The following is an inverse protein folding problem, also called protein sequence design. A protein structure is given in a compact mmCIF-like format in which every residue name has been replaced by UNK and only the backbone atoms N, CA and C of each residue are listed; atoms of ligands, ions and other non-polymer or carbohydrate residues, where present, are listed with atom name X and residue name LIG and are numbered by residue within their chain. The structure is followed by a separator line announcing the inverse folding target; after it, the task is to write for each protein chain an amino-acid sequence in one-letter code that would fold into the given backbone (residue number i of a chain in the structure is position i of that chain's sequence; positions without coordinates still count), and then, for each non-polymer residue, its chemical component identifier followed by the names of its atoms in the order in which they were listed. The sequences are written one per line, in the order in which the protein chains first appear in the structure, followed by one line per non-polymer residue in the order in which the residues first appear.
data_IF_854784926576
#
_entry.id   IF_854784926576
#
_cell.length_a   1.000
_cell.length_b   1.000
_cell.length_c   1.000
_cell.angle_alpha   90.00
_cell.angle_beta   90.00
_cell.angle_gamma   90.00
#
_symmetry.space_group_name_H-M   'P 1'
#
loop_
_entity.id
_entity.type
_entity.pdbx_description
1 polymer ?
#
# COMPACT_ATOMS: atom_id res chain seq x y z
N UNK A 1 -26.18 -39.27 15.54
CA UNK A 1 -25.37 -39.05 14.38
C UNK A 1 -25.99 -37.19 13.99
N UNK A 2 -24.96 -36.50 13.02
CA UNK A 2 -25.43 -35.59 12.32
C UNK A 2 -26.64 -35.46 12.20
N UNK A 3 -27.39 -34.38 12.12
CA UNK A 3 -28.26 -34.72 10.77
C UNK A 3 -27.69 -34.56 9.66
N UNK A 4 -28.50 -35.29 8.77
CA UNK A 4 -28.08 -36.14 7.50
C UNK A 4 -27.79 -34.93 6.49
N UNK A 5 -28.40 -33.91 6.69
CA UNK A 5 -28.15 -32.61 6.13
C UNK A 5 -26.49 -31.97 6.52
N UNK A 6 -25.90 -32.00 7.77
CA UNK A 6 -24.75 -31.20 8.10
C UNK A 6 -23.90 -32.36 7.63
N UNK A 7 -23.85 -33.60 7.64
CA UNK A 7 -23.16 -34.32 7.24
C UNK A 7 -22.80 -34.51 5.65
N UNK A 8 -23.78 -33.75 4.65
CA UNK A 8 -23.98 -33.18 3.58
C UNK A 8 -22.89 -32.21 3.58
N UNK A 9 -23.41 -30.74 4.06
CA UNK A 9 -22.62 -29.84 4.22
C UNK A 9 -20.85 -29.74 4.08
N UNK A 10 -21.03 -30.94 5.39
CA UNK A 10 -19.30 -31.54 5.64
C UNK A 10 -18.25 -31.98 4.54
N UNK A 11 -19.14 -33.24 3.90
CA UNK A 11 -18.64 -33.64 2.54
C UNK A 11 -18.39 -32.92 1.99
N UNK A 12 -19.67 -31.78 1.15
CA UNK A 12 -19.34 -30.67 0.51
C UNK A 12 -17.96 -30.03 0.30
N UNK A 13 -17.86 -29.11 1.55
CA UNK A 13 -16.94 -28.89 1.95
C UNK A 13 -15.37 -29.11 1.75
N UNK A 14 -15.38 -30.64 1.86
CA UNK A 14 -14.32 -31.22 1.47
C UNK A 14 -13.68 -31.50 -0.06
N UNK A 15 -15.04 -31.69 -1.05
CA UNK A 15 -15.21 -31.32 -1.90
C UNK A 15 -14.82 -29.92 -2.77
N UNK A 16 -15.01 -29.00 -2.16
CA UNK A 16 -14.86 -27.78 -2.85
C UNK A 16 -13.16 -27.58 -2.33
N UNK A 17 -13.06 -27.59 -1.29
CA UNK A 17 -11.56 -27.94 -0.58
C UNK A 17 -10.44 -28.13 -1.76
N UNK A 18 -10.94 -29.39 -2.40
CA UNK A 18 -10.30 -30.39 -3.77
C UNK A 18 -10.40 -29.24 -5.19
N UNK A 19 -11.46 -29.21 -5.17
CA UNK A 19 -12.46 -28.12 -6.09
C UNK A 19 -10.94 -27.67 -6.77
N UNK A 20 -11.02 -26.41 -5.71
CA UNK A 20 -10.11 -25.35 -5.97
C UNK A 20 -8.34 -25.90 -5.31
N UNK A 21 -8.25 -26.59 -4.65
CA UNK A 21 -6.80 -26.89 -4.76
C UNK A 21 -6.44 -27.47 -6.27
N UNK A 22 -7.40 -28.66 -6.82
CA UNK A 22 -6.96 -28.90 -8.43
C UNK A 22 -6.95 -27.72 -9.33
N UNK A 23 -7.86 -26.62 -9.21
CA UNK A 23 -7.94 -25.26 -9.95
C UNK A 23 -6.54 -24.75 -9.77
N UNK A 24 -5.93 -24.41 -8.42
CA UNK A 24 -4.75 -24.22 -8.00
C UNK A 24 -3.62 -24.73 -8.75
N UNK A 25 -3.40 -26.18 -8.77
CA UNK A 25 -2.78 -27.00 -9.31
C UNK A 25 -2.82 -26.87 -11.15
N UNK A 26 -3.78 -26.42 -11.43
CA UNK A 26 -3.49 -26.23 -13.36
C UNK A 26 -3.11 -24.41 -13.38
N UNK A 27 -3.24 -24.05 -12.58
CA UNK A 27 -2.82 -22.51 -13.05
C UNK A 27 -1.37 -22.51 -12.67
N UNK A 28 -1.23 -22.81 -11.58
CA UNK A 28 0.39 -22.65 -10.63
C UNK A 28 1.23 -24.19 -10.57
N UNK A 29 0.31 -24.85 -10.21
CA UNK A 29 1.05 -25.97 -9.70
C UNK A 29 0.89 -26.16 -8.37
N UNK A 30 1.04 -27.22 -7.36
CA UNK A 30 0.95 -27.29 -5.97
C UNK A 30 2.03 -27.86 -5.28
N UNK A 31 2.10 -27.40 -4.18
CA UNK A 31 3.25 -28.29 -2.93
C UNK A 31 2.58 -29.66 -2.33
N UNK A 32 3.77 -30.28 -2.46
CA UNK A 32 3.53 -31.89 -2.05
C UNK A 32 2.96 -31.50 -0.71
N UNK A 33 3.11 -31.37 0.03
CA UNK A 33 2.18 -31.01 1.71
C UNK A 33 0.69 -30.54 1.36
N UNK A 34 0.43 -29.79 0.13
CA UNK A 34 -0.66 -29.16 0.28
C UNK A 34 -1.75 -30.02 -0.59
N UNK A 35 -1.21 -30.69 -1.37
CA UNK A 35 -1.67 -32.19 -2.04
C UNK A 35 -1.93 -33.38 -0.95
N UNK A 36 -1.13 -33.09 -0.22
CA UNK A 36 -1.37 -34.47 1.23
C UNK A 36 -2.38 -33.97 2.01
N UNK A 37 -2.43 -32.76 2.34
CA UNK A 37 -3.38 -32.48 3.51
C UNK A 37 -4.77 -32.41 2.74
N UNK A 38 -4.86 -31.96 1.51
CA UNK A 38 -6.29 -32.22 1.05
C UNK A 38 -6.82 -33.49 0.34
N UNK A 39 -5.85 -34.63 0.11
CA UNK A 39 -6.35 -35.93 0.18
C UNK A 39 -6.42 -36.38 1.53
N UNK A 40 -5.68 -36.35 2.80
CA UNK A 40 -6.06 -36.54 4.24
C UNK A 40 -7.50 -36.02 4.36
N UNK A 41 -7.62 -34.77 4.12
CA UNK A 41 -8.84 -34.35 4.14
C UNK A 41 -10.06 -34.92 3.52
N UNK A 42 -10.12 -35.74 2.53
CA UNK A 42 -11.10 -36.23 1.62
C UNK A 42 -11.25 -37.82 2.56
N UNK A 43 -9.95 -38.51 2.50
CA UNK A 43 -10.13 -39.52 2.96
C UNK A 43 -10.42 -39.71 4.64
N UNK A 44 -10.36 -38.63 5.56
CA UNK A 44 -11.01 -38.81 6.84
C UNK A 44 -12.48 -38.69 7.13
N UNK A 45 -12.56 -37.59 5.62
CA UNK A 45 -13.97 -37.60 5.37
C UNK A 45 -14.87 -38.51 4.93
N UNK A 46 -14.33 -39.38 4.04
CA UNK A 46 -15.24 -40.33 3.52
C UNK A 46 -14.81 -41.67 4.58
N UNK A 47 -13.89 -41.61 5.41
CA UNK A 47 -13.87 -42.55 6.83
C UNK A 47 -14.85 -41.94 7.88
N UNK A 48 -15.19 -41.18 8.00
CA UNK A 48 -16.29 -40.68 8.92
C UNK A 48 -17.13 -40.69 8.41
N UNK A 49 -17.75 -41.03 7.37
CA UNK A 49 -18.99 -41.17 6.91
C UNK A 49 -19.37 -42.64 6.58
N UNK A 50 -18.60 -43.41 6.21
CA UNK A 50 -18.80 -44.60 5.57
C UNK A 50 -18.37 -45.70 6.74
N UNK A 51 -17.74 -45.52 7.72
CA UNK A 51 -17.00 -46.30 8.41
C UNK A 51 -17.47 -45.97 9.80
N UNK A 52 -18.50 -47.04 10.41
CA UNK A 52 -18.96 -46.66 11.48
C UNK A 52 -17.89 -46.81 13.05
N UNK A 53 -16.88 -47.23 12.28
CA UNK A 53 -16.30 -47.44 14.27
C UNK A 53 -15.38 -45.93 14.00
N UNK A 54 -15.29 -45.18 12.75
CA UNK A 54 -14.41 -44.11 12.86
C UNK A 54 -15.04 -42.70 13.32
N UNK A 55 -16.50 -42.84 13.00
CA UNK A 55 -17.48 -42.14 12.86
C UNK A 55 -17.56 -42.20 15.09
N UNK A 56 -17.73 -43.06 15.06
CA UNK A 56 -18.13 -43.39 16.92
C UNK A 56 -16.54 -42.69 17.49
N UNK A 57 -15.62 -42.93 16.92
CA UNK A 57 -14.52 -42.47 18.25
C UNK A 57 -14.32 -40.84 17.64
N UNK A 58 -14.37 -40.54 16.76
CA UNK A 58 -14.15 -39.12 16.31
C UNK A 58 -15.45 -38.03 17.39
N UNK A 59 -16.58 -38.92 17.33
CA UNK A 59 -17.91 -38.36 18.50
C UNK A 59 -17.12 -38.74 19.60
N UNK A 60 -16.55 -39.73 20.21
CA UNK A 60 -16.07 -39.63 21.38
C UNK A 60 -15.16 -38.98 22.19
N UNK A 61 -14.38 -37.96 20.99
CA UNK A 61 -13.54 -37.43 21.26
C UNK A 61 -13.75 -36.17 21.18
N UNK A 62 -14.53 -35.78 20.57
CA UNK A 62 -14.97 -34.28 20.45
C UNK A 62 -16.27 -34.06 22.38
N UNK A 63 -17.01 -35.50 22.24
CA UNK A 63 -17.68 -35.96 23.57
C UNK A 63 -16.67 -35.69 24.87
N UNK A 64 -15.50 -36.11 25.02
CA UNK A 64 -14.30 -35.74 25.64
C UNK A 64 -13.84 -34.42 26.16
N UNK A 65 -13.34 -33.51 25.13
CA UNK A 65 -13.70 -32.17 24.77
C UNK A 65 -14.59 -31.57 25.39
N UNK A 66 -16.18 -31.81 24.83
CA UNK A 66 -16.86 -31.04 25.62
C UNK A 66 -17.42 -31.31 26.73
N UNK A 67 -16.88 -31.97 27.38
CA UNK A 67 -17.10 -32.43 29.01
C UNK A 67 -16.28 -31.50 29.32
N UNK A 68 -15.01 -30.86 29.19
CA UNK A 68 -14.43 -29.65 29.59
C UNK A 68 -15.04 -28.36 28.90
N UNK A 69 -15.91 -27.98 29.18
CA UNK A 69 -16.56 -26.53 28.06
C UNK A 69 -15.96 -25.79 27.63
N UNK A 70 -15.16 -25.13 28.95
CA UNK A 70 -13.96 -23.83 28.85
C UNK A 70 -13.08 -24.49 28.05
N UNK A 71 -12.68 -25.68 28.45
CA UNK A 71 -11.52 -26.08 27.32
C UNK A 71 -12.35 -26.18 26.18
N UNK A 72 -13.22 -26.69 25.97
CA UNK A 72 -13.59 -26.27 24.24
C UNK A 72 -13.73 -25.56 23.47
N UNK A 73 -13.86 -24.83 24.69
CA UNK A 73 -14.11 -22.93 24.00
C UNK A 73 -12.81 -22.45 23.36
N UNK A 74 -12.03 -22.49 24.88
CA UNK A 74 -10.69 -21.98 24.48
C UNK A 74 -9.96 -22.97 22.63
N UNK A 75 -10.36 -24.07 22.88
CA UNK A 75 -9.87 -24.92 21.45
C UNK A 75 -10.57 -24.29 20.28
N UNK A 76 -11.57 -24.28 20.63
CA UNK A 76 -12.58 -22.95 19.25
C UNK A 76 -11.82 -21.87 18.98
N UNK A 77 -11.81 -20.99 19.89
CA UNK A 77 -10.78 -19.74 19.98
C UNK A 77 -9.36 -19.60 19.17
N UNK A 78 -8.73 -21.13 19.46
CA UNK A 78 -7.29 -21.62 19.13
C UNK A 78 -7.83 -21.36 17.89
N UNK A 79 -8.29 -22.27 17.60
CA UNK A 79 -8.56 -23.07 16.23
C UNK A 79 -9.13 -21.59 15.07
N UNK A 80 -10.19 -20.60 15.56
CA UNK A 80 -10.62 -19.80 14.80
C UNK A 80 -9.22 -18.97 14.47
N UNK A 81 -8.79 -18.06 15.78
CA UNK A 81 -7.31 -17.33 15.53
C UNK A 81 -6.63 -17.90 14.73
N UNK A 82 -6.26 -19.35 14.93
CA UNK A 82 -5.11 -19.69 14.25
C UNK A 82 -5.19 -20.00 12.34
N UNK A 83 -6.41 -20.02 12.03
CA UNK A 83 -6.75 -20.43 11.06
C UNK A 83 -7.11 -18.74 10.48
N UNK A 84 -7.66 -17.80 10.79
CA UNK A 84 -7.70 -16.59 10.53
C UNK A 84 -6.48 -15.85 10.08
N UNK A 85 -5.31 -15.69 11.12
CA UNK A 85 -4.31 -15.32 11.58
C UNK A 85 -3.37 -15.71 10.01
N UNK A 86 -2.96 -17.06 10.36
CA UNK A 86 -2.72 -18.09 8.80
C UNK A 86 -2.74 -17.65 7.42
N UNK A 87 -4.17 -17.21 7.26
CA UNK A 87 -4.55 -16.66 6.41
C UNK A 87 -4.45 -15.17 5.87
N UNK A 88 -4.74 -14.72 6.66
CA UNK A 88 -3.83 -13.33 6.45
C UNK A 88 -2.19 -13.24 6.47
N UNK A 89 -1.68 -14.01 7.53
CA UNK A 89 -0.17 -13.80 6.80
C UNK A 89 0.31 -14.07 6.03
N UNK A 90 -0.19 -15.10 5.60
CA UNK A 90 0.13 -16.06 4.28
C UNK A 90 -0.33 -15.43 3.41
N UNK A 91 -1.36 -14.74 2.80
CA UNK A 91 -2.16 -13.84 1.88
C UNK A 91 -2.33 -12.46 1.63
N UNK A 92 -2.08 -11.86 2.85
CA UNK A 92 -2.28 -10.52 3.15
C UNK A 92 -3.04 -9.86 2.07
N UNK A 93 -4.66 -10.46 2.20
CA UNK A 93 -5.81 -10.08 1.41
C UNK A 93 -6.08 -8.82 2.14
N UNK A 94 -6.21 -8.12 0.83
CA UNK A 94 -7.01 -6.50 0.76
C UNK A 94 -7.68 -6.21 -0.49
N UNK A 95 -8.75 -5.11 0.03
CA UNK A 95 -9.68 -4.64 -1.13
C UNK A 95 -9.09 -4.21 -2.31
N UNK A 96 -9.08 -4.72 -3.68
CA UNK A 96 -8.77 -4.19 -5.42
C UNK A 96 -8.16 -5.38 -5.35
N UNK A 97 -8.10 -7.12 -4.86
CA UNK A 97 -7.34 -8.27 -5.30
C UNK A 97 -8.77 -9.17 -5.25
N UNK A 98 -8.88 -10.32 -5.98
CA UNK A 98 -9.10 -11.74 -6.27
C UNK A 98 -8.77 -12.34 -5.15
N UNK A 99 -9.65 -12.97 -4.15
CA UNK A 99 -9.27 -14.51 -3.67
C UNK A 99 -8.65 -15.42 -4.39
N UNK A 100 -7.65 -15.53 -4.12
CA UNK A 100 -6.88 -16.49 -4.98
C UNK A 100 -7.77 -18.05 -5.17
N UNK A 101 -7.68 -18.92 -6.00
CA UNK A 101 -8.21 -20.61 -5.84
C UNK A 101 -7.81 -21.23 -4.67
N UNK A 102 -6.07 -21.04 -4.36
CA UNK A 102 -5.94 -21.88 -3.23
C UNK A 102 -6.62 -21.21 -2.02
N UNK A 103 -6.36 -19.81 -1.85
CA UNK A 103 -7.14 -19.38 -0.61
C UNK A 103 -8.56 -20.12 -0.53
N UNK A 104 -9.38 -20.01 -1.39
CA UNK A 104 -10.73 -21.15 -1.38
C UNK A 104 -10.84 -22.15 -1.06
N UNK A 105 -9.70 -22.99 -1.43
CA UNK A 105 -9.32 -24.37 -0.72
C UNK A 105 -8.69 -24.37 0.73
N UNK A 106 -7.82 -23.02 1.20
CA UNK A 106 -7.53 -22.85 2.52
C UNK A 106 -8.87 -22.76 2.99
N UNK A 107 -9.98 -21.83 3.11
CA UNK A 107 -10.69 -21.51 3.74
C UNK A 107 -12.12 -22.67 3.36
N UNK A 108 -12.54 -23.27 2.32
CA UNK A 108 -13.55 -24.47 2.92
C UNK A 108 -12.33 -25.68 3.75
N UNK A 109 -11.86 -25.95 4.11
CA UNK A 109 -10.24 -26.66 4.65
C UNK A 109 -11.22 -26.17 6.09
N UNK A 110 -10.63 -25.16 6.22
CA UNK A 110 -11.37 -24.26 7.81
C UNK A 110 -12.44 -24.52 8.12
N UNK A 111 -13.49 -24.05 7.25
CA UNK A 111 -14.74 -24.60 7.59
C UNK A 111 -15.36 -25.57 7.69
N UNK A 112 -14.61 -26.48 7.07
CA UNK A 112 -14.20 -27.96 7.64
C UNK A 112 -14.40 -28.40 8.65
N UNK A 113 -13.30 -27.95 9.05
CA UNK A 113 -12.71 -28.20 10.80
C UNK A 113 -13.74 -27.40 11.05
N UNK A 114 -14.07 -26.49 11.11
CA UNK A 114 -14.99 -25.63 12.33
C UNK A 114 -16.11 -25.80 11.95
N UNK A 115 -16.95 -26.56 11.21
CA UNK A 115 -18.27 -27.22 11.31
C UNK A 115 -18.06 -29.24 12.00
N UNK A 116 -16.65 -29.26 11.87
CA UNK A 116 -16.45 -30.55 12.45
C UNK A 116 -16.31 -30.37 14.46
N UNK A 117 -16.10 -29.45 14.48
CA UNK A 117 -15.72 -28.72 16.17
C UNK A 117 -17.26 -28.31 16.75
N UNK A 118 -17.77 -27.54 15.66
CA UNK A 118 -19.09 -27.07 16.54
C UNK A 118 -21.00 -28.04 16.23
N UNK A 119 -20.46 -28.93 15.31
CA UNK A 119 -21.63 -29.43 15.28
C UNK A 119 -21.41 -31.07 14.81
N UNK A 120 -20.31 -31.48 14.44
CA UNK A 120 -20.16 -32.95 14.36
C UNK A 120 -20.57 -33.93 15.90
N UNK A 121 -21.31 -34.37 15.70
CA UNK A 121 -21.82 -35.61 16.83
C UNK A 121 -22.68 -34.98 18.20
N UNK A 122 -22.91 -33.52 17.99
CA UNK A 122 -23.36 -32.63 18.89
C UNK A 122 -25.00 -32.25 19.07
N UNK A 123 -25.22 -32.75 20.24
CA UNK A 123 -26.51 -32.95 21.03
C UNK A 123 -27.12 -32.00 21.47
N UNK A 124 -28.34 -31.18 21.92
CA UNK A 124 -28.83 -30.11 22.07
C UNK A 124 -28.96 -30.39 23.68
N UNK A 125 -28.81 -31.87 24.15
CA UNK A 125 -29.06 -32.06 25.64
C UNK A 125 -27.54 -31.87 26.03
N UNK A 126 -26.66 -32.13 25.26
CA UNK A 126 -24.79 -31.62 25.47
C UNK A 126 -24.64 -30.16 25.42
N UNK A 127 -25.16 -29.21 24.51
CA UNK A 127 -25.63 -28.17 24.78
C UNK A 127 -25.89 -27.49 25.86
N UNK A 128 -26.93 -27.63 26.44
CA UNK A 128 -27.40 -27.48 27.99
C UNK A 128 -26.29 -27.60 29.16
N UNK A 129 -25.86 -29.08 29.08
CA UNK A 129 -25.02 -29.14 30.12
C UNK A 129 -24.21 -28.63 30.04
N UNK A 130 -23.29 -27.98 28.76
CA UNK A 130 -22.15 -27.14 28.86
C UNK A 130 -22.94 -25.94 28.91
N UNK A 131 -24.23 -25.61 28.87
CA UNK A 131 -24.12 -24.01 29.23
C UNK A 131 -24.32 -23.72 30.61
N UNK A 132 -24.97 -24.84 31.37
CA UNK A 132 -25.28 -24.98 32.82
C UNK A 132 -23.82 -24.62 33.47
N UNK A 133 -23.03 -25.60 33.20
CA UNK A 133 -21.98 -25.84 33.40
C UNK A 133 -20.48 -24.63 33.27
N UNK A 134 -20.88 -24.04 31.86
CA UNK A 134 -20.41 -22.47 32.16
C UNK A 134 -20.76 -21.31 32.85
N UNK A 135 -21.68 -21.42 32.96
CA UNK A 135 -23.10 -20.50 33.77
C UNK A 135 -22.69 -20.20 35.18
N UNK A 136 -21.72 -21.44 35.70
CA UNK A 136 -21.10 -21.57 37.04
C UNK A 136 -19.73 -21.26 37.13
N UNK A 137 -18.79 -21.08 36.10
CA UNK A 137 -17.38 -21.53 36.03
C UNK A 137 -16.96 -19.83 35.87
N UNK A 138 -15.90 -19.70 37.04
CA UNK A 138 -15.12 -18.18 36.93
C UNK A 138 -14.63 -17.91 35.78
N UNK A 139 -14.54 -18.81 34.88
CA UNK A 139 -13.33 -18.60 33.65
C UNK A 139 -14.36 -18.67 32.23
N UNK A 140 -15.56 -18.57 32.36
CA UNK A 140 -16.89 -17.86 31.56
C UNK A 140 -16.60 -16.46 31.09
N UNK A 141 -16.16 -15.70 32.32
CA UNK A 141 -15.76 -14.19 32.15
C UNK A 141 -15.06 -14.54 31.33
N UNK A 142 -14.01 -14.57 31.37
CA UNK A 142 -12.61 -15.01 31.14
C UNK A 142 -12.50 -14.73 29.27
N UNK A 143 -13.19 -16.01 28.77
CA UNK A 143 -13.71 -16.07 27.91
C UNK A 143 -14.52 -15.91 26.70
N UNK A 144 -16.23 -15.28 27.67
CA UNK A 144 -16.52 -13.58 27.08
C UNK A 144 -15.47 -12.72 26.67
N UNK A 145 -14.39 -12.31 27.64
CA UNK A 145 -13.92 -11.19 27.15
C UNK A 145 -12.70 -11.34 26.13
N UNK A 146 -12.05 -12.64 26.20
CA UNK A 146 -11.12 -13.12 25.24
C UNK A 146 -11.89 -13.21 23.93
N UNK A 147 -12.83 -13.69 23.26
CA UNK A 147 -13.94 -13.88 22.72
C UNK A 147 -13.75 -12.31 21.93
N UNK A 148 -14.65 -11.41 22.64
CA UNK A 148 -15.21 -9.90 21.96
C UNK A 148 -13.78 -9.31 21.69
N UNK A 149 -12.29 -9.37 22.46
CA UNK A 149 -10.86 -8.80 22.15
C UNK A 149 -11.11 -9.16 20.64
N UNK A 150 -10.89 -10.73 20.45
CA UNK A 150 -10.48 -11.25 19.16
C UNK A 150 -11.31 -10.87 18.30
N UNK A 151 -13.22 -10.74 18.14
CA UNK A 151 -14.08 -10.26 17.55
C UNK A 151 -13.71 -9.10 16.97
N UNK A 152 -13.43 -8.18 17.73
CA UNK A 152 -13.13 -6.62 17.58
C UNK A 152 -11.89 -6.52 16.63
N UNK A 153 -10.95 -7.34 16.93
CA UNK A 153 -9.65 -7.56 16.53
C UNK A 153 -9.60 -7.47 14.51
N UNK A 154 -10.52 -8.77 14.86
CA UNK A 154 -10.68 -9.00 13.52
C UNK A 154 -11.57 -8.60 12.44
N UNK A 155 -12.35 -8.18 13.15
CA UNK A 155 -13.67 -6.65 12.71
C UNK A 155 -12.87 -5.61 12.07
N UNK A 156 -11.76 -4.94 13.13
CA UNK A 156 -10.86 -3.78 13.21
C UNK A 156 -9.86 -4.25 11.63
N UNK A 157 -9.52 -5.52 11.57
CA UNK A 157 -8.43 -6.25 10.90
C UNK A 157 -8.90 -6.28 9.46
N UNK A 158 -10.31 -6.61 9.34
CA UNK A 158 -11.67 -6.61 8.07
C UNK A 158 -11.38 -5.49 7.99
N UNK A 159 -11.65 -4.27 8.29
CA UNK A 159 -12.24 -2.65 8.14
C UNK A 159 -11.42 -2.20 7.55
N UNK A 160 -9.92 -2.18 8.26
CA UNK A 160 -8.38 -1.55 7.89
C UNK A 160 -8.08 -2.16 6.31
N UNK A 161 -8.63 -3.42 6.54
CA UNK A 161 -7.94 -4.10 4.95
C UNK A 161 -8.58 -3.57 3.51
N UNK A 162 -10.08 -3.99 4.22
CA UNK A 162 -10.79 -3.21 3.01
C UNK A 162 -11.65 -1.87 3.11
N UNK A 163 -11.19 -0.94 3.86
CA UNK A 163 -11.49 0.71 3.48
C UNK A 163 -10.13 1.26 4.06
N UNK A 164 -9.40 0.96 4.47
CA UNK A 164 -8.36 1.68 5.21
C UNK A 164 -7.04 1.57 4.63
N UNK A 165 -6.58 0.95 2.85
CA UNK A 165 -5.08 1.25 2.32
C UNK A 165 -5.03 2.08 2.04
N UNK A 166 -4.15 2.90 2.87
CA UNK A 166 -3.86 4.29 2.37
C UNK A 166 -1.54 4.01 2.45
N UNK A 167 -1.12 5.22 2.08
CA UNK A 167 0.22 5.44 1.96
C UNK A 167 0.49 6.43 3.62
N UNK A 168 1.70 6.26 4.10
CA UNK A 168 2.12 7.40 4.76
C UNK A 168 3.33 8.28 4.30
N UNK A 169 4.00 9.43 4.78
CA UNK A 169 4.92 10.31 4.33
C UNK A 169 6.42 9.40 4.13
N UNK A 170 6.35 8.22 4.75
CA UNK A 170 7.82 7.58 5.08
C UNK A 170 7.69 6.12 4.39
N UNK A 171 6.65 5.55 4.07
CA UNK A 171 7.05 4.94 3.28
C UNK A 171 7.57 2.61 4.24
N UNK A 172 6.77 3.19 5.13
CA UNK A 172 7.14 1.80 5.97
C UNK A 172 5.97 1.05 6.62
N UNK A 173 4.70 1.48 6.72
CA UNK A 173 4.07 1.16 6.80
C UNK A 173 3.11 -0.20 6.21
N UNK A 174 2.26 -1.37 7.07
CA UNK A 174 2.03 -2.67 6.45
C UNK A 174 1.11 -1.73 5.08
N UNK A 175 0.59 -0.69 5.54
CA UNK A 175 -0.89 -0.55 4.62
C UNK A 175 -0.15 0.17 3.64
N UNK A 176 0.67 1.43 3.51
CA UNK A 176 1.55 1.83 2.48
C UNK A 176 1.94 0.75 1.52
N UNK A 177 2.73 -0.42 2.03
CA UNK A 177 3.31 -1.80 1.01
C UNK A 177 2.23 -1.87 0.26
N UNK A 178 0.80 -2.12 1.26
CA UNK A 178 -0.15 -2.66 0.34
C UNK A 178 -0.85 -1.65 -0.77
N UNK A 179 -0.77 -0.17 -0.48
CA UNK A 179 -1.10 0.82 -1.28
C UNK A 179 -0.47 0.77 -2.78
N UNK A 180 0.91 0.49 -2.56
CA UNK A 180 2.12 0.52 -3.76
C UNK A 180 1.98 -0.52 -4.81
N UNK A 181 1.27 -1.80 -3.49
CA UNK A 181 0.62 -3.45 -4.30
C UNK A 181 -0.58 -3.25 -5.01
N UNK A 182 -1.33 -2.47 -4.80
CA UNK A 182 -2.87 -2.48 -5.22
C UNK A 182 -2.62 -0.96 -6.39
N UNK A 183 -1.87 -0.07 -5.94
CA UNK A 183 -2.27 0.70 -6.85
C UNK A 183 -1.32 1.84 -7.33
N UNK A 184 0.06 1.66 -6.36
CA UNK A 184 1.16 1.82 -7.35
C UNK A 184 1.54 0.99 -8.27
N UNK A 185 2.35 -0.10 -7.97
CA UNK A 185 2.68 -0.91 -9.24
C UNK A 185 2.07 -1.84 -9.85
N UNK A 186 0.95 -1.76 -9.44
CA UNK A 186 -0.40 -2.20 -10.52
C UNK A 186 -0.64 -1.47 -11.55
N UNK A 187 -0.16 0.01 -11.58
CA UNK A 187 -0.57 0.65 -12.89
C UNK A 187 1.03 0.94 -13.46
N UNK A 188 1.68 0.10 -13.12
CA UNK A 188 3.29 0.23 -13.99
C UNK A 188 3.09 -0.45 -15.73
N UNK A 189 3.73 0.96 -16.57
CA UNK A 189 3.74 0.35 -18.01
C UNK A 189 5.17 -0.32 -17.80
N UNK A 190 5.12 -0.88 -19.35
CA UNK A 190 6.45 -2.00 -19.96
C UNK A 190 7.78 -1.13 -19.29
N UNK A 191 7.89 -0.13 -18.99
CA UNK A 191 9.06 0.52 -18.36
C UNK A 191 9.35 0.97 -17.36
N UNK A 192 8.58 -0.25 -16.29
CA UNK A 192 8.58 0.08 -15.34
C UNK A 192 8.24 1.09 -14.05
N UNK A 193 7.60 2.10 -15.13
CA UNK A 193 6.78 3.86 -14.21
C UNK A 193 5.62 3.46 -14.25
N UNK A 194 4.86 4.02 -13.01
CA UNK A 194 3.28 4.46 -12.56
C UNK A 194 2.73 5.36 -13.91
N UNK A 195 2.40 4.90 -14.93
CA UNK A 195 2.09 5.53 -16.00
C UNK A 195 1.13 4.55 -17.03
N UNK A 196 0.56 4.91 -18.03
CA UNK A 196 0.17 4.68 -19.08
C UNK A 196 1.46 4.46 -19.82
N UNK A 197 1.05 3.10 -21.33
CA UNK A 197 2.26 2.98 -22.18
C UNK A 197 2.43 4.31 -23.16
N UNK A 198 3.93 4.81 -23.25
CA UNK A 198 4.14 5.86 -24.51
C UNK A 198 3.69 5.57 -25.39
N UNK A 199 3.04 6.10 -26.16
CA UNK A 199 2.49 6.24 -27.54
C UNK A 199 3.89 5.64 -28.79
N UNK A 200 3.17 4.90 -29.64
CA UNK A 200 4.53 4.97 -30.88
C UNK A 200 4.62 6.27 -31.48
N UNK A 201 6.03 6.15 -32.14
CA UNK A 201 6.80 7.53 -32.48
C UNK A 201 5.64 8.17 -33.82
N UNK A 202 4.80 8.99 -33.86
CA UNK A 202 3.98 9.58 -34.95
C UNK A 202 4.42 11.23 -35.35
N UNK A 203 4.31 11.50 -36.35
CA UNK A 203 4.31 12.40 -37.42
C UNK A 203 3.42 13.22 -36.67
N UNK A 204 3.95 14.62 -36.05
CA UNK A 204 3.27 15.42 -35.30
C UNK A 204 3.20 15.37 -33.75
N UNK A 205 3.56 14.53 -33.38
CA UNK A 205 3.63 13.78 -31.55
C UNK A 205 4.72 14.84 -30.89
N UNK A 206 4.00 15.45 -30.10
CA UNK A 206 5.25 15.97 -29.03
C UNK A 206 4.74 15.50 -27.86
N UNK A 207 5.81 15.09 -27.27
CA UNK A 207 6.85 14.14 -26.29
C UNK A 207 6.87 15.17 -24.73
N UNK A 208 6.27 14.85 -24.04
CA UNK A 208 6.61 15.84 -22.68
C UNK A 208 6.97 14.80 -21.76
N UNK A 209 7.94 14.71 -21.35
CA UNK A 209 8.51 14.29 -19.69
C UNK A 209 8.14 15.05 -18.77
N UNK A 210 7.60 14.10 -17.80
CA UNK A 210 7.07 15.19 -16.71
C UNK A 210 8.40 14.11 -14.98
N UNK A 211 8.97 14.77 -14.98
CA UNK A 211 10.66 13.54 -14.25
C UNK A 211 10.35 14.26 -13.06
N UNK A 212 10.13 13.31 -11.79
CA UNK A 212 10.40 13.85 -10.48
C UNK A 212 10.69 12.82 -9.59
N UNK A 213 9.59 12.92 -7.93
CA UNK A 213 9.98 11.95 -6.92
C UNK A 213 8.28 11.86 -7.09
N UNK A 214 8.19 10.91 -5.32
CA UNK A 214 6.78 10.59 -5.07
C UNK A 214 5.54 11.37 -5.54
N UNK A 215 5.88 13.05 -5.35
CA UNK A 215 5.20 14.09 -5.56
C UNK A 215 4.77 13.76 -6.94
N UNK A 216 5.27 13.27 -8.12
CA UNK A 216 5.18 13.30 -9.64
C UNK A 216 4.71 12.10 -10.04
N UNK A 217 5.21 11.32 -8.68
CA UNK A 217 4.54 9.88 -9.18
C UNK A 217 3.05 9.28 -8.60
N UNK A 218 2.51 10.59 -7.74
CA UNK A 218 1.27 10.73 -7.35
C UNK A 218 1.22 9.57 -6.15
N UNK A 219 1.88 9.40 -5.53
CA UNK A 219 2.20 8.47 -4.12
C UNK A 219 0.78 9.04 -3.00
N UNK A 220 0.19 8.20 -2.99
CA UNK A 220 -0.92 8.21 -2.13
C UNK A 220 -2.56 8.36 -2.95
N UNK A 221 -2.09 8.64 -4.37
CA UNK A 221 -3.13 8.49 -5.39
C UNK A 221 -3.69 7.33 -5.16
N UNK A 222 -4.77 6.90 -5.29
CA UNK A 222 -5.26 5.66 -5.66
C UNK A 222 -5.28 5.41 -7.36
N UNK A 223 -6.22 6.55 -8.37
CA UNK A 223 -5.73 6.39 -9.13
C UNK A 223 -5.37 7.14 -10.10
N UNK A 224 -4.61 6.11 -11.21
CA UNK A 224 -3.38 7.14 -12.32
C UNK A 224 -4.11 8.25 -12.62
N UNK A 225 -5.22 7.92 -13.14
CA UNK A 225 -6.13 9.45 -13.95
C UNK A 225 -6.01 10.56 -13.02
N UNK A 226 -5.94 10.31 -11.83
CA UNK A 226 -6.25 11.85 -11.30
C UNK A 226 -4.39 12.87 -10.66
N UNK A 227 -3.83 11.95 -11.05
CA UNK A 227 -2.40 12.48 -11.06
C UNK A 227 -2.26 13.75 -11.96
N UNK A 228 -1.40 14.58 -12.24
CA UNK A 228 -1.13 15.99 -12.62
C UNK A 228 -0.72 15.82 -13.79
N UNK A 229 0.21 15.33 -14.18
CA UNK A 229 0.59 14.69 -15.76
C UNK A 229 -0.66 14.01 -16.36
N UNK A 230 -1.24 12.86 -15.75
CA UNK A 230 -2.61 12.22 -16.62
C UNK A 230 -3.81 13.18 -17.01
N UNK A 231 -3.84 14.36 -16.08
CA UNK A 231 -4.89 15.65 -16.17
C UNK A 231 -4.19 16.35 -17.42
N UNK A 232 -2.96 16.65 -17.38
CA UNK A 232 -2.35 17.15 -18.40
C UNK A 232 -2.56 16.81 -19.41
N UNK A 233 -2.10 15.19 -19.82
CA UNK A 233 -1.89 14.68 -20.95
C UNK A 233 -3.84 14.56 -21.29
N UNK A 234 -4.92 14.17 -20.64
CA UNK A 234 -5.97 14.53 -21.45
C UNK A 234 -6.50 15.90 -22.06
N UNK A 235 -6.10 16.84 -21.05
CA UNK A 235 -6.20 18.36 -21.46
C UNK A 235 -5.71 18.91 -22.56
N UNK A 236 -4.21 18.12 -23.23
CA UNK A 236 -3.59 18.21 -24.15
C UNK A 236 -4.05 18.23 -25.34
N UNK A 237 -5.09 17.25 -25.92
CA UNK A 237 -5.15 16.07 -26.73
C UNK A 237 -4.49 15.71 -27.33
N UNK A 238 -4.83 14.46 -28.44
CA UNK A 238 -3.62 13.57 -29.32
C UNK A 238 -2.64 13.90 -29.53
N UNK A 239 -2.60 15.31 -29.64
CA UNK A 239 -0.98 15.93 -30.15
C UNK A 239 -0.21 16.10 -28.95
N UNK A 240 -0.23 15.41 -27.86
CA UNK A 240 0.91 15.54 -26.73
C UNK A 240 1.10 13.90 -26.29
N UNK A 241 2.04 12.99 -25.81
CA UNK A 241 2.49 12.30 -25.51
C UNK A 241 3.15 12.45 -23.80
N UNK A 242 2.46 12.19 -22.81
CA UNK A 242 3.00 12.95 -21.40
C UNK A 242 3.33 11.86 -20.71
N UNK A 243 5.19 11.66 -20.96
CA UNK A 243 5.61 10.41 -20.25
C UNK A 243 5.81 11.07 -18.73
N UNK A 244 5.15 9.87 -17.50
CA UNK A 244 5.83 10.05 -16.53
C UNK A 244 6.98 9.31 -15.81
N UNK A 245 8.24 9.75 -15.76
CA UNK A 245 9.40 8.95 -15.42
C UNK A 245 9.62 9.81 -13.95
N UNK A 246 8.77 9.42 -12.75
CA UNK A 246 9.07 9.55 -11.44
C UNK A 246 8.45 8.44 -10.57
N UNK A 247 9.61 8.54 -9.57
CA UNK A 247 9.39 7.20 -8.46
C UNK A 247 9.30 7.68 -6.83
N UNK A 248 9.29 7.20 -6.26
CA UNK A 248 8.76 7.83 -5.32
C UNK A 248 10.74 7.38 -4.32
N UNK A 249 11.28 8.44 -3.54
CA UNK A 249 12.55 8.62 -3.24
C UNK A 249 13.68 8.75 -4.06
N UNK A 250 13.24 9.19 -5.43
CA UNK A 250 14.24 9.82 -6.64
C UNK A 250 14.49 11.30 -5.68
N UNK A 251 15.59 11.31 -5.78
CA UNK A 251 16.18 12.86 -5.28
C UNK A 251 16.97 13.34 -6.92
N UNK A 252 17.44 14.51 -6.97
CA UNK A 252 18.11 15.35 -7.71
C UNK A 252 19.25 14.77 -8.85
N UNK A 253 19.89 14.04 -8.01
CA UNK A 253 21.18 12.48 -8.31
C UNK A 253 20.46 12.00 -9.28
N UNK A 254 19.07 11.27 -9.51
CA UNK A 254 18.89 10.14 -10.34
C UNK A 254 17.43 10.65 -11.34
N UNK A 255 17.28 12.29 -11.00
CA UNK A 255 16.31 12.60 -12.55
C UNK A 255 17.12 12.85 -13.67
N UNK A 256 17.68 13.05 -13.61
CA UNK A 256 18.78 13.62 -14.47
C UNK A 256 18.93 12.18 -15.36
N UNK A 257 20.11 11.52 -14.66
CA UNK A 257 20.53 10.01 -15.13
C UNK A 257 19.08 9.38 -15.81
N UNK A 258 18.07 9.10 -15.23
CA UNK A 258 16.55 8.39 -15.57
C UNK A 258 16.11 9.31 -17.04
N UNK A 259 16.30 10.31 -16.90
CA UNK A 259 15.70 11.02 -18.21
C UNK A 259 16.60 11.07 -19.62
N UNK A 260 18.21 10.84 -19.32
CA UNK A 260 19.26 10.62 -20.23
C UNK A 260 18.97 9.07 -20.39
N UNK A 261 18.19 8.16 -20.10
CA UNK A 261 17.95 6.96 -20.22
C UNK A 261 16.71 6.13 -21.28
N UNK A 262 15.83 7.20 -20.62
CA UNK A 262 14.57 7.23 -21.49
C UNK A 262 14.80 6.91 -22.97
N UNK A 263 13.94 5.81 -22.78
CA UNK A 263 14.02 5.70 -24.65
C UNK A 263 13.38 6.41 -25.60
N UNK A 264 12.14 7.25 -25.35
CA UNK A 264 11.49 8.39 -26.07
C UNK A 264 11.88 9.68 -25.87
N UNK A 265 13.05 10.61 -26.55
CA UNK A 265 13.30 11.86 -26.61
C UNK A 265 12.05 12.53 -26.48
N UNK A 266 12.15 13.52 -25.62
CA UNK A 266 10.93 14.62 -25.06
C UNK A 266 11.37 15.73 -25.82
N UNK A 267 10.24 16.48 -25.93
CA UNK A 267 10.24 18.24 -26.77
C UNK A 267 10.49 18.95 -25.80
N UNK A 268 9.45 18.92 -24.45
CA UNK A 268 9.37 19.02 -23.28
C UNK A 268 9.71 18.57 -21.60
N UNK A 269 10.46 18.95 -21.22
CA UNK A 269 10.81 18.52 -19.64
C UNK A 269 9.86 19.76 -18.70
N UNK A 270 9.60 18.90 -17.91
CA UNK A 270 8.35 19.16 -16.59
C UNK A 270 8.97 18.72 -15.24
N UNK A 271 9.87 19.21 -15.15
CA UNK A 271 10.73 18.99 -13.37
C UNK A 271 9.63 19.58 -12.43
N UNK A 272 9.62 18.20 -11.54
CA UNK A 272 8.64 18.60 -10.40
C UNK A 272 9.12 18.61 -9.12
N UNK A 273 9.67 19.31 -8.84
CA UNK A 273 10.92 19.33 -7.76
C UNK A 273 10.08 19.37 -6.23
N UNK A 274 10.48 18.51 -5.16
CA UNK A 274 9.93 18.83 -4.03
C UNK A 274 11.60 18.90 -3.27
N UNK A 275 11.12 19.47 -2.06
CA UNK A 275 12.33 19.85 -1.08
C UNK A 275 13.44 18.80 -0.28
N UNK A 276 12.78 17.84 -0.59
CA UNK A 276 13.36 16.40 -0.45
C UNK A 276 14.49 15.95 -1.19
N UNK A 277 14.04 16.79 -2.72
CA UNK A 277 15.24 16.37 -3.33
C UNK A 277 16.64 16.48 -3.46
N UNK A 278 16.91 17.15 -2.31
CA UNK A 278 18.11 17.26 -1.79
C UNK A 278 18.96 16.44 -0.97
N UNK A 279 17.85 15.46 -0.48
CA UNK A 279 18.33 13.74 0.58
C UNK A 279 19.44 13.41 0.05
N UNK A 280 19.66 13.27 -1.34
CA UNK A 280 20.67 12.16 -1.43
C UNK A 280 22.28 12.87 -0.94
N UNK A 281 22.38 14.25 -0.82
CA UNK A 281 23.12 15.14 0.18
C UNK A 281 23.64 14.86 1.41
N UNK A 282 22.18 14.51 2.59
CA UNK A 282 21.97 14.21 3.85
C UNK A 282 22.05 12.95 4.12
N UNK A 283 22.23 11.67 3.19
CA UNK A 283 21.97 10.21 3.55
C UNK A 283 23.26 10.19 4.60
N UNK A 284 23.31 9.53 5.70
CA UNK A 284 24.06 8.99 6.65
C UNK A 284 24.90 10.09 7.13
N UNK A 285 24.33 11.42 7.54
CA UNK A 285 24.71 12.45 8.15
C UNK A 285 23.94 12.73 9.10
N UNK A 286 24.69 13.57 10.38
CA UNK A 286 23.46 13.40 11.23
C UNK A 286 22.42 14.62 10.85
N UNK A 287 21.97 15.17 10.38
CA UNK A 287 20.71 15.47 9.51
C UNK A 287 19.92 14.73 8.56
N UNK A 288 20.33 13.22 8.52
CA UNK A 288 19.95 12.81 7.48
C UNK A 288 18.08 12.39 8.66
N UNK A 289 17.02 12.70 7.52
CA UNK A 289 15.81 12.67 8.29
C UNK A 289 15.51 11.13 8.99
N UNK A 290 15.88 9.86 8.26
CA UNK A 290 15.66 8.83 8.20
C UNK A 290 16.76 8.58 9.40
N UNK A 291 17.14 8.56 9.74
CA UNK A 291 17.58 8.15 11.05
C UNK A 291 16.72 9.17 12.29
N UNK A 292 15.65 9.23 12.11
CA UNK A 292 14.70 10.07 13.51
C UNK A 292 13.85 8.96 13.45
N UNK A 293 13.63 7.65 12.90
CA UNK A 293 12.84 6.50 12.80
C UNK A 293 13.20 5.61 13.64
N UNK A 294 12.51 5.20 14.90
CA UNK A 294 12.69 4.02 15.77
C UNK A 294 11.54 2.68 14.97
N UNK A 295 12.46 1.97 14.79
CA UNK A 295 11.66 0.67 14.79
C UNK A 295 11.23 -0.37 15.68
N UNK A 296 10.38 -0.81 15.61
CA UNK A 296 9.86 -2.18 16.65
C UNK A 296 11.38 -3.19 16.61
N UNK A 297 12.23 -3.23 17.49
CA UNK A 297 13.75 -3.87 17.67
C UNK A 297 13.39 -5.48 18.18
N UNK A 298 12.23 -6.14 18.69
CA UNK A 298 12.15 -6.78 19.07
C UNK A 298 11.25 -7.96 18.12
N UNK A 299 12.20 -9.11 17.54
CA UNK A 299 11.47 -9.42 16.15
C UNK A 299 9.97 -10.28 16.04
N UNK A 300 9.91 -10.66 17.09
CA UNK A 300 8.19 -11.46 17.19
C UNK A 300 7.54 -10.13 16.69
N UNK A 301 7.43 -8.83 17.92
CA UNK A 301 6.37 -7.88 18.14
C UNK A 301 6.54 -7.24 16.68
N UNK A 302 7.44 -6.80 15.92
CA UNK A 302 7.87 -6.72 14.56
C UNK A 302 7.15 -7.08 13.79
N UNK A 303 7.23 -8.68 13.47
CA UNK A 303 6.79 -9.29 12.72
C UNK A 303 4.78 -9.26 13.10
N UNK A 304 4.42 -8.82 14.03
CA UNK A 304 2.92 -9.41 14.21
C UNK A 304 2.59 -7.68 14.25
N UNK A 305 3.68 -6.98 13.95
CA UNK A 305 3.03 -5.58 13.47
C UNK A 305 3.40 -5.31 12.08
N UNK A 306 3.84 -5.69 11.31
CA UNK A 306 4.20 -5.67 9.71
C UNK A 306 3.45 -6.71 9.01
N UNK A 307 2.75 -8.04 10.01
CA UNK A 307 1.69 -8.48 8.87
C UNK A 307 0.10 -8.53 8.53
N UNK A 308 -0.10 -7.44 10.67
CA UNK A 308 -1.57 -7.70 10.41
C UNK A 308 -1.59 -6.21 10.89
N UNK A 309 -2.84 -5.58 9.88
CA UNK A 309 -3.11 -4.11 9.72
C UNK A 309 -3.18 -2.98 11.55
N UNK A 310 -4.15 -4.41 12.01
CA UNK A 310 -4.59 -3.28 13.30
C UNK A 310 -3.33 -2.67 14.21
N UNK A 311 -2.17 -3.69 14.45
CA UNK A 311 -1.14 -3.55 15.54
C UNK A 311 0.19 -2.54 14.93
N UNK A 312 0.11 -2.33 13.39
CA UNK A 312 0.58 -1.67 12.25
C UNK A 312 0.02 -0.05 12.54
N UNK A 313 -1.00 -0.36 12.57
CA UNK A 313 -1.53 1.29 12.45
C UNK A 313 -1.52 1.70 14.11
N UNK A 314 -1.53 0.85 15.01
CA UNK A 314 -1.69 1.17 16.57
C UNK A 314 0.03 1.94 16.78
N UNK A 315 1.06 1.14 16.31
CA UNK A 315 2.24 1.28 16.17
C UNK A 315 2.67 2.72 15.46
N UNK A 316 2.45 2.78 14.32
CA UNK A 316 2.82 3.98 13.39
C UNK A 316 2.06 5.13 13.55
N UNK A 317 0.91 4.70 12.68
CA UNK A 317 0.13 5.91 13.13
C UNK A 317 -0.92 6.04 14.02
N UNK A 318 -0.74 5.89 15.21
CA UNK A 318 -1.05 6.34 16.82
C UNK A 318 0.31 6.63 17.39
N UNK A 319 0.94 5.99 17.82
CA UNK A 319 2.33 5.85 19.19
C UNK A 319 2.85 6.60 18.22
N UNK A 320 3.66 6.75 17.20
CA UNK A 320 4.71 6.96 16.63
C UNK A 320 4.09 8.46 16.41
N UNK A 321 3.35 8.81 15.10
CA UNK A 321 2.95 9.75 14.71
C UNK A 321 2.19 11.11 15.72
N UNK A 322 1.95 10.42 16.71
CA UNK A 322 1.98 11.54 18.42
C UNK A 322 2.74 12.22 18.36
N UNK A 323 4.46 11.49 18.42
CA UNK A 323 5.37 11.90 18.84
C UNK A 323 5.90 13.55 18.17
N UNK A 324 5.59 14.56 18.84
CA UNK A 324 5.77 15.67 18.54
C UNK A 324 7.52 16.05 18.11
N UNK A 325 8.54 15.21 18.63
CA UNK A 325 9.83 15.48 18.00
C UNK A 325 9.83 15.19 16.59
N UNK A 326 9.19 14.30 15.91
CA UNK A 326 9.03 14.21 14.25
C UNK A 326 8.40 15.02 13.18
N UNK A 327 7.33 16.00 13.62
CA UNK A 327 7.24 16.49 13.09
C UNK A 327 7.35 17.72 12.54
N UNK A 328 7.82 17.99 13.80
CA UNK A 328 8.76 19.29 13.47
C UNK A 328 10.44 19.20 13.57
N UNK A 329 11.08 17.94 14.11
CA UNK A 329 12.36 17.97 13.17
C UNK A 329 12.25 17.36 11.64
N UNK A 330 11.61 16.78 11.12
CA UNK A 330 11.90 16.81 9.10
C UNK A 330 11.71 17.71 8.48
N UNK A 331 11.03 18.89 8.72
CA UNK A 331 10.58 20.08 7.96
C UNK A 331 12.07 20.68 8.47
N UNK A 332 12.25 21.31 10.17
CA UNK A 332 13.64 21.94 9.86
C UNK A 332 14.75 21.21 9.32
N UNK A 333 14.86 19.87 9.50
CA UNK A 333 16.14 19.23 8.82
C UNK A 333 16.42 19.88 7.49
N UNK A 334 15.16 19.45 6.53
CA UNK A 334 15.30 19.85 5.19
C UNK A 334 15.36 20.96 5.02
N UNK A 335 14.81 22.36 5.52
CA UNK A 335 14.89 23.43 5.32
C UNK A 335 16.46 23.93 5.59
N UNK A 336 17.13 23.00 6.79
CA UNK A 336 18.42 23.64 7.10
C UNK A 336 19.28 23.07 6.09
N UNK A 337 19.62 22.17 5.47
CA UNK A 337 19.95 21.77 4.10
C UNK A 337 20.26 22.30 3.09
N UNK A 338 19.22 23.24 2.98
CA UNK A 338 19.42 24.69 1.90
C UNK A 338 19.93 25.66 2.53
N UNK A 339 20.29 26.38 3.69
CA UNK A 339 21.03 26.38 4.55
C UNK A 339 22.86 27.01 4.73
N UNK A 340 22.73 25.36 4.51
CA UNK A 340 24.35 24.49 4.36
C UNK A 340 24.94 24.97 2.80
N UNK A 341 26.17 26.35 3.11
CA UNK A 341 26.51 26.52 1.63
C UNK A 341 26.80 25.05 0.90
N UNK A 342 27.77 24.67 1.46
CA UNK A 342 28.49 23.14 0.75
C UNK A 342 27.38 22.37 0.17
N UNK A 343 25.81 21.96 1.05
CA UNK A 343 24.89 21.26 0.06
C UNK A 343 24.10 21.78 -0.60
N UNK A 344 23.96 23.27 -0.48
CA UNK A 344 23.38 23.88 -1.20
C UNK A 344 24.11 24.40 -2.78
N UNK A 345 25.72 24.49 -2.81
CA UNK A 345 26.19 24.61 -3.57
C UNK A 345 26.06 22.83 -5.30
N UNK A 346 26.34 22.13 -4.21
CA UNK A 346 26.13 20.68 -4.89
C UNK A 346 24.83 20.20 -5.38
N UNK A 347 23.79 21.00 -4.87
CA UNK A 347 22.22 20.74 -5.24
C UNK A 347 22.13 21.77 -6.19
N UNK A 348 22.53 23.12 -6.04
CA UNK A 348 22.94 24.06 -7.16
C UNK A 348 23.54 23.26 -8.70
N UNK A 349 24.75 23.05 -8.29
CA UNK A 349 25.19 22.67 -9.54
C UNK A 349 24.46 21.40 -10.22
N UNK A 350 23.86 20.29 -9.62
CA UNK A 350 22.74 19.17 -10.32
C UNK A 350 21.67 20.53 -10.71
N UNK A 351 21.08 20.89 -10.82
CA UNK A 351 19.73 22.00 -10.92
C UNK A 351 20.20 22.22 -12.55
N UNK A 352 21.36 22.99 -12.56
CA UNK A 352 21.90 23.49 -13.58
C UNK A 352 22.37 22.66 -14.36
N UNK A 353 22.88 21.78 -14.20
CA UNK A 353 23.01 19.85 -15.33
C UNK A 353 21.79 20.07 -15.84
N UNK A 354 20.71 19.53 -15.49
CA UNK A 354 19.45 19.42 -16.00
C UNK A 354 19.09 20.34 -17.12
N UNK A 355 19.41 22.09 -16.69
CA UNK A 355 18.79 23.24 -17.84
C UNK A 355 20.19 22.99 -18.37
N UNK A 356 21.48 23.10 -18.51
CA UNK A 356 22.34 22.74 -19.36
C UNK A 356 22.10 21.56 -20.65
N UNK A 357 21.65 20.28 -19.70
CA UNK A 357 21.05 19.25 -20.75
C UNK A 357 20.01 19.38 -21.89
N UNK A 358 19.31 20.43 -21.04
CA UNK A 358 17.72 20.40 -21.77
C UNK A 358 17.91 22.15 -22.79
N UNK A 359 18.87 22.60 -22.44
CA UNK A 359 19.52 23.76 -23.36
C UNK A 359 20.28 23.25 -24.76
N UNK A 360 21.36 21.91 -24.45
CA UNK A 360 21.97 22.04 -25.59
C UNK A 360 21.28 21.01 -26.31
N UNK A 361 19.99 20.59 -26.13
CA UNK A 361 19.18 19.61 -27.21
C UNK A 361 17.86 20.09 -27.85
N UNK A 362 18.12 21.93 -27.43
CA UNK A 362 17.12 22.62 -27.98
C UNK A 362 15.33 22.04 -27.48
N UNK A 363 15.33 21.47 -26.00
CA UNK A 363 14.01 21.00 -25.26
C UNK A 363 14.07 22.09 -24.26
N UNK A 364 12.37 22.69 -24.22
CA UNK A 364 11.59 23.28 -23.30
C UNK A 364 12.23 22.93 -21.82
N UNK A 365 12.27 23.48 -20.95
CA UNK A 365 12.13 23.08 -19.46
C UNK A 365 11.12 24.25 -18.99
N UNK A 366 10.28 23.55 -17.98
CA UNK A 366 8.92 24.06 -17.41
C UNK A 366 9.78 23.19 -15.76
N UNK A 367 9.38 24.16 -14.73
CA UNK A 367 9.65 23.65 -13.44
C UNK A 367 8.38 23.90 -12.60
N UNK A 368 7.31 22.65 -11.95
CA UNK A 368 6.90 23.06 -11.00
C UNK A 368 7.77 22.74 -9.38
N UNK A 369 7.26 23.70 -8.34
CA UNK A 369 8.20 23.52 -7.09
C UNK A 369 7.46 23.16 -6.21
N UNK A 370 7.38 22.30 -5.13
CA UNK A 370 6.36 21.86 -4.01
C UNK A 370 6.74 22.42 -2.85
N UNK A 371 5.98 23.81 -2.11
CA UNK A 371 6.55 23.81 -0.78
C UNK A 371 6.05 22.59 0.00
N UNK A 372 6.61 22.50 1.33
CA UNK A 372 6.37 21.38 2.27
C UNK A 372 4.52 21.75 3.00
N UNK A 373 3.91 21.49 2.19
CA UNK A 373 2.25 21.44 2.01
C UNK A 373 1.92 21.57 3.22
N UNK A 374 2.42 21.14 4.76
CA UNK A 374 2.20 21.57 6.10
C UNK A 374 2.55 22.16 6.49
N UNK A 375 3.63 23.17 6.13
CA UNK A 375 4.65 23.93 6.48
C UNK A 375 4.98 25.22 5.17
N UNK A 376 4.21 25.81 4.41
CA UNK A 376 4.24 26.49 3.55
C UNK A 376 5.17 27.60 3.59
N UNK A 377 4.80 28.34 4.82
CA UNK A 377 5.90 29.39 5.41
C UNK A 377 6.95 29.87 5.95
N UNK A 378 7.24 27.46 5.85
CA UNK A 378 8.23 27.92 6.82
C UNK A 378 9.45 27.69 5.64
N UNK A 379 8.44 26.52 4.43
CA UNK A 379 9.78 26.25 3.65
C UNK A 379 9.83 27.23 2.19
N UNK A 380 9.43 28.58 2.90
CA UNK A 380 9.74 29.45 1.70
C UNK A 380 11.23 30.33 1.55
N UNK A 381 12.04 30.03 2.24
CA UNK A 381 13.17 30.45 1.66
C UNK A 381 14.04 29.52 0.92
N UNK A 382 13.70 27.77 1.20
CA UNK A 382 14.27 27.13 0.19
C UNK A 382 13.74 26.90 -0.79
N UNK A 383 12.72 27.32 -1.25
CA UNK A 383 11.69 27.68 -2.29
C UNK A 383 12.28 28.65 -3.18
N UNK A 384 12.41 29.74 -2.56
CA UNK A 384 13.51 31.05 -3.01
C UNK A 384 14.74 31.03 -3.43
N UNK A 385 15.23 30.09 -2.93
CA UNK A 385 16.70 29.35 -3.44
C UNK A 385 16.87 28.48 -4.80
N UNK A 386 15.79 27.47 -4.84
CA UNK A 386 15.44 27.13 -5.94
C UNK A 386 14.73 27.57 -7.54
N UNK A 387 13.93 28.43 -7.10
CA UNK A 387 13.40 29.08 -8.10
C UNK A 387 14.37 29.82 -8.28
N UNK A 388 15.30 30.94 -8.09
CA UNK A 388 16.48 32.09 -7.93
C UNK A 388 16.91 31.18 -8.74
N UNK A 389 17.79 29.73 -8.92
CA UNK A 389 18.32 29.16 -9.95
C UNK A 389 17.85 28.78 -11.22
N UNK A 390 16.81 28.55 -11.57
CA UNK A 390 15.78 29.08 -12.62
C UNK A 390 15.24 30.20 -13.61
N UNK A 391 14.99 30.72 -12.33
CA UNK A 391 14.40 32.12 -13.14
C UNK A 391 15.89 33.08 -13.61
N UNK A 392 16.81 32.78 -12.96
CA UNK A 392 18.18 32.95 -13.67
C UNK A 392 18.85 32.60 -14.53
N UNK A 393 17.98 31.95 -15.10
CA UNK A 393 18.04 30.97 -16.89
C UNK A 393 16.96 30.87 -17.30
N UNK A 394 16.40 31.93 -16.60
CA UNK A 394 15.10 32.21 -17.94
C UNK A 394 14.06 30.79 -18.08
N UNK A 395 13.86 29.78 -17.01
CA UNK A 395 13.03 28.98 -16.99
C UNK A 395 11.70 28.70 -16.55
N UNK A 396 10.82 29.07 -17.11
CA UNK A 396 9.41 29.17 -16.62
C UNK A 396 9.48 28.14 -15.18
N UNK A 397 8.86 28.51 -14.66
CA UNK A 397 8.53 27.83 -13.00
C UNK A 397 7.15 28.43 -12.18
N UNK A 398 6.93 27.20 -11.91
CA UNK A 398 5.45 27.32 -11.22
C UNK A 398 5.40 27.40 -9.86
N UNK A 399 5.31 28.01 -8.78
CA UNK A 399 5.62 28.10 -7.46
C UNK A 399 3.95 27.51 -6.83
N UNK A 400 3.85 26.44 -6.32
CA UNK A 400 2.48 25.96 -6.06
C UNK A 400 2.25 26.64 -4.38
N UNK A 401 3.36 27.30 -3.98
CA UNK A 401 2.68 28.10 -2.42
C UNK A 401 1.37 29.02 -1.98
N UNK A 402 1.51 29.50 -3.17
CA UNK A 402 0.24 30.73 -3.13
C UNK A 402 -1.17 30.15 -3.71
N UNK A 403 -1.09 28.79 -4.63
CA UNK A 403 -2.31 28.32 -4.91
C UNK A 403 -2.46 27.46 -3.85
N UNK A 404 -1.36 26.89 -3.00
CA UNK A 404 -2.08 25.77 -2.29
C UNK A 404 -2.45 26.76 -0.66
N UNK A 405 -2.11 27.74 -0.40
CA UNK A 405 -2.59 28.46 0.51
C UNK A 405 -4.12 28.65 0.50
N UNK A 406 -4.64 28.78 -0.13
CA UNK A 406 -5.90 29.15 -0.51
C UNK A 406 -7.07 28.10 -0.22
N UNK A 407 -6.43 26.71 0.40
CA UNK A 407 -7.41 25.49 0.40
C UNK A 407 -6.89 25.14 2.10
N UNK A 408 -7.51 24.87 2.40
CA UNK A 408 -7.42 23.99 3.68
C UNK A 408 -6.68 22.75 3.48
N UNK A 409 -5.98 22.56 4.42
CA UNK A 409 -4.73 21.65 4.56
C UNK A 409 -5.44 20.09 4.28
N UNK A 410 -6.99 19.90 4.87
CA UNK A 410 -7.11 18.76 5.03
C UNK A 410 -7.79 18.38 3.41
N UNK A 411 -7.97 19.00 2.67
CA UNK A 411 -8.04 19.10 1.44
C UNK A 411 -6.85 18.85 0.66
N UNK A 412 -5.83 19.73 0.59
CA UNK A 412 -4.39 19.55 0.28
C UNK A 412 -3.36 18.22 0.25
N UNK A 413 -3.61 17.42 1.47
CA UNK A 413 -2.99 16.31 1.84
C UNK A 413 -3.15 15.11 1.27
N UNK A 414 -2.88 14.16 0.64
CA UNK A 414 -3.68 12.44 0.97
C UNK A 414 -4.45 11.87 2.03
N UNK A 415 -3.60 12.10 3.42
CA UNK A 415 -4.62 11.99 4.38
C UNK A 415 -3.21 12.61 5.63
N UNK A 416 -4.33 12.61 6.96
CA UNK A 416 -3.43 13.12 8.26
C UNK A 416 -2.09 12.95 8.88
N UNK A 417 -1.54 11.30 7.90
CA UNK A 417 0.01 11.08 8.07
C UNK A 417 0.48 10.95 7.28
N UNK A 418 0.06 11.78 5.74
CA UNK A 418 0.48 11.48 4.82
C UNK A 418 0.60 12.83 4.20
N UNK A 419 2.06 13.73 4.19
CA UNK A 419 1.89 14.99 3.22
C UNK A 419 2.05 15.10 1.86
N UNK A 420 2.23 13.90 1.32
CA UNK A 420 2.03 13.95 0.14
C UNK A 420 0.52 14.95 -0.90
N UNK A 421 1.09 15.43 -1.50
CA UNK A 421 -0.08 15.94 -2.43
C UNK A 421 -1.29 15.14 -2.52
N UNK A 422 -2.71 15.69 -2.53
CA UNK A 422 -3.96 15.45 -2.45
C UNK A 422 -4.17 15.31 -4.03
N UNK A 423 -5.69 14.42 -4.56
CA UNK A 423 -6.28 14.57 -5.93
C UNK A 423 -6.16 16.08 -6.29
N UNK A 424 -6.63 16.78 -4.88
CA UNK A 424 -6.75 18.43 -5.65
C UNK A 424 -5.57 19.27 -5.88
N UNK A 425 -4.55 18.92 -5.21
CA UNK A 425 -3.43 19.42 -5.15
C UNK A 425 -2.74 18.83 -6.67
N UNK A 426 -2.96 17.64 -7.34
CA UNK A 426 -2.40 17.41 -8.20
C UNK A 426 -2.98 18.38 -9.31
N UNK A 427 -5.00 18.01 -9.06
CA UNK A 427 -5.45 19.11 -10.33
C UNK A 427 -5.03 20.67 -10.24
N UNK A 428 -4.85 21.19 -8.69
CA UNK A 428 -4.61 22.62 -9.17
C UNK A 428 -3.32 22.79 -9.64
N UNK A 429 -2.36 21.36 -9.66
CA UNK A 429 -0.59 21.50 -10.20
C UNK A 429 -0.64 21.39 -12.03
N UNK A 430 -1.69 20.84 -12.01
CA UNK A 430 -2.01 20.56 -13.56
C UNK A 430 -2.57 22.04 -14.06
N UNK A 431 -4.13 22.51 -13.70
CA UNK A 431 -4.21 24.15 -13.76
C UNK A 431 -3.15 24.96 -14.06
N UNK A 432 -2.09 24.82 -13.21
CA UNK A 432 -1.17 25.42 -13.09
C UNK A 432 0.05 25.37 -14.18
N UNK A 433 0.30 24.17 -14.60
CA UNK A 433 1.03 23.82 -15.46
C UNK A 433 0.64 24.18 -17.16
N UNK A 434 -0.68 23.56 -17.61
CA UNK A 434 -1.06 23.92 -18.49
C UNK A 434 -1.09 25.22 -18.92
N UNK A 435 -1.44 26.73 -18.94
CA UNK A 435 -0.53 27.57 -19.76
C UNK A 435 0.62 27.33 -20.17
N UNK A 436 1.81 27.37 -19.34
CA UNK A 436 3.23 27.01 -19.61
C UNK A 436 3.86 26.03 -20.88
N UNK A 437 2.90 25.14 -20.42
CA UNK A 437 2.85 23.76 -21.61
C UNK A 437 2.65 24.05 -22.30
N UNK A 438 0.87 24.58 -22.86
CA UNK A 438 0.63 25.16 -24.47
C UNK A 438 1.63 26.17 -24.33
N UNK A 439 2.30 27.45 -24.58
CA UNK A 439 3.24 28.55 -24.48
C UNK A 439 4.59 27.66 -24.81
N UNK A 440 4.94 26.55 -24.53
CA UNK A 440 6.32 25.67 -24.52
C UNK A 440 5.37 25.02 -25.87
N UNK A 441 4.58 24.55 -25.74
CA UNK A 441 3.93 23.87 -27.21
C UNK A 441 4.09 24.63 -28.48
N UNK A 442 4.16 25.92 -28.17
CA UNK A 442 3.73 26.82 -29.63
C UNK A 442 5.44 26.88 -30.39
N UNK A 443 6.36 26.73 -29.64
CA UNK A 443 7.79 26.91 -29.30
C UNK A 443 8.39 25.67 -30.01
N UNK A 444 7.61 24.44 -30.18
CA UNK A 444 8.05 22.96 -30.52
C UNK A 444 7.61 22.97 -31.97
N UNK A 445 8.97 22.71 -32.97
CA UNK A 445 8.22 22.36 -34.49
C UNK A 445 7.72 21.25 -34.52
N UNK A 446 6.64 20.43 -35.01
CA UNK A 446 6.59 19.35 -35.53
C UNK A 446 7.37 18.40 -35.99
N UNK A 447 7.83 17.03 -35.35
CA UNK A 447 8.32 16.06 -35.90
C UNK A 447 7.74 15.91 -37.10
N UNK A 448 8.86 16.36 -38.35
CA UNK A 448 8.31 15.69 -40.35
C UNK A 448 8.09 14.40 -40.43
#
# INVERSE_FOLDING_TARGET
MPSRFLTLIWGLLAVLAVFFGIRTYLDFGLSAPVIAALVALVLATLAAIFIPAVSRLLTQLLDRLRAAPALYWLVLLVYLVLWISRWLVLYQPTAGWWITPIEFAYFFTGLWGLLFLLAYGFSSAQARTMAQTLGKSRLTGLLITLTTILVIFFLAEAYLRLFYITTDGYGFTAMNYHWYKNYGWAQDNSLGYRDHEPRPDAPGLIRIAVVGDSFAMGHGINNLDDTFAQILERRLDDCCDVDLLAESGWDTDLELPFLEQYPYPPNIVVLSYYLNDIDYLLTDTAQDPNANFAFVKDPSLSWFVLNFFVPNYLYYNLLQFTSQSRAQAFVGDLASAYDNEQDWDEQRFRLNQLVDWTQARDMQLIVIIWPHITAIDYSQSAIAKVREVFDARAVPVVDMSDILRQYPLNQLVVNRFDAHPSVLSHQLAADALEPLVREALSHVEPAG
#
